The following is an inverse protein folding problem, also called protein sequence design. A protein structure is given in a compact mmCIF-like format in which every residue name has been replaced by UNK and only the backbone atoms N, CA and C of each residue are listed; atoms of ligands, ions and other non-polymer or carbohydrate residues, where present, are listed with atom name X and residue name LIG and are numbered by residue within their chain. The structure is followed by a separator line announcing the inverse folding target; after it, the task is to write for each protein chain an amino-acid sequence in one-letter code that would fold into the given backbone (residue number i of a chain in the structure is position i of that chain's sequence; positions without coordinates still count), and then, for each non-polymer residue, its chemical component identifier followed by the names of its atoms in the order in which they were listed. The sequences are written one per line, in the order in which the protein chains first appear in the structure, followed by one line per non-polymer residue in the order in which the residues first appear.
data_IF_973310570985
#
_entry.id   IF_973310570985
#
_cell.length_a   1.000
_cell.length_b   1.000
_cell.length_c   1.000
_cell.angle_alpha   90.00
_cell.angle_beta   90.00
_cell.angle_gamma   90.00
#
_symmetry.space_group_name_H-M   'P 1'
#
loop_
_entity.id
_entity.type
_entity.pdbx_description
1 polymer ?
#
# COMPACT_ATOMS: atom_id res chain seq x y z
N UNK A 1 -0.60 -2.20 14.86
CA UNK A 1 0.58 -2.64 15.25
C UNK A 1 1.59 -2.23 13.64
N UNK A 2 1.88 -1.26 13.79
CA UNK A 2 2.41 -0.42 12.47
C UNK A 2 3.22 -1.18 11.44
N UNK A 3 4.23 -1.46 11.81
CA UNK A 3 5.17 -2.39 11.39
C UNK A 3 4.37 -3.56 10.62
N UNK A 4 3.91 -4.37 11.87
CA UNK A 4 3.09 -5.68 11.22
C UNK A 4 2.20 -5.48 10.04
N UNK A 5 1.11 -4.26 10.12
CA UNK A 5 0.23 -3.79 9.22
C UNK A 5 0.74 -3.55 8.48
N UNK A 6 2.31 -2.77 8.20
CA UNK A 6 2.62 -2.36 6.16
C UNK A 6 3.31 -3.89 6.01
N UNK A 7 4.02 -4.57 6.47
CA UNK A 7 4.57 -5.96 6.01
C UNK A 7 3.44 -6.77 5.68
N UNK A 8 2.32 -6.83 6.33
CA UNK A 8 1.11 -7.71 5.50
C UNK A 8 0.86 -7.11 4.39
N UNK A 9 0.69 -5.81 4.06
CA UNK A 9 0.21 -5.22 2.79
C UNK A 9 1.11 -5.18 1.71
N UNK A 10 2.43 -5.02 2.12
CA UNK A 10 3.43 -5.02 1.44
C UNK A 10 3.45 -6.63 0.64
N UNK A 11 3.51 -7.40 1.60
CA UNK A 11 3.42 -9.08 1.18
C UNK A 11 2.21 -8.85 -0.05
N UNK A 12 0.95 -8.53 0.37
CA UNK A 12 -0.37 -8.87 0.15
C UNK A 12 -0.05 -8.00 -1.59
N UNK A 13 0.42 -6.90 -1.46
CA UNK A 13 0.92 -6.22 -3.06
C UNK A 13 1.89 -6.91 -3.84
N UNK A 14 2.48 -7.49 -3.28
CA UNK A 14 4.01 -8.34 -4.08
C UNK A 14 3.17 -9.57 -4.54
N UNK A 15 2.18 -10.40 -3.98
CA UNK A 15 1.39 -11.22 -4.40
C UNK A 15 0.32 -11.65 -5.49
N UNK A 16 0.20 -9.89 -5.67
CA UNK A 16 -1.19 -9.73 -6.37
C UNK A 16 -0.71 -8.44 -7.51
N UNK A 17 0.57 -7.84 -7.64
CA UNK A 17 0.92 -6.91 -8.36
C UNK A 17 1.15 -7.36 -9.62
N UNK A 18 1.36 -8.80 -10.35
CA UNK A 18 1.28 -8.93 -11.87
C UNK A 18 0.23 -9.59 -12.38
N UNK A 19 -0.86 -9.78 -10.85
CA UNK A 19 -2.49 -10.40 -12.00
C UNK A 19 -3.64 -8.87 -11.53
N UNK A 20 -3.01 -7.86 -11.02
CA UNK A 20 -4.49 -6.77 -11.03
C UNK A 20 -4.04 -6.42 -12.37
N UNK A 21 -5.45 -6.22 -12.71
CA UNK A 21 -5.85 -5.25 -13.80
C UNK A 21 -4.83 -3.70 -13.80
N UNK A 22 -4.81 -3.20 -12.84
CA UNK A 22 -4.41 -1.69 -12.74
C UNK A 22 -3.11 -1.84 -11.91
N UNK A 23 -1.96 -2.04 -11.59
CA UNK A 23 -0.70 -2.69 -10.71
C UNK A 23 -0.42 -0.76 -10.74
N UNK A 24 -0.94 0.25 -10.83
CA UNK A 24 -0.06 1.86 -10.52
C UNK A 24 -0.95 1.82 -9.68
N UNK A 25 -2.49 1.62 -9.92
CA UNK A 25 -3.39 1.95 -8.53
C UNK A 25 -3.40 1.32 -7.32
N UNK A 26 -3.05 -0.12 -7.29
CA UNK A 26 -2.17 -0.63 -6.30
C UNK A 26 -1.08 -0.22 -5.44
N UNK A 27 0.34 0.12 -6.21
CA UNK A 27 1.06 1.14 -6.08
C UNK A 27 0.67 2.37 -5.46
N UNK A 28 -0.06 2.79 -6.15
CA UNK A 28 -0.56 4.40 -4.99
C UNK A 28 -1.13 3.99 -3.68
N UNK A 29 -2.00 3.41 -3.81
CA UNK A 29 -2.54 2.89 -2.62
C UNK A 29 -1.92 2.03 -1.46
N UNK A 30 -0.78 1.35 -1.84
CA UNK A 30 0.50 1.24 -0.60
C UNK A 30 1.44 2.45 -0.72
N UNK A 31 1.69 2.97 -1.34
CA UNK A 31 2.08 4.39 -0.38
C UNK A 31 1.75 5.14 -0.10
N UNK A 32 0.44 5.40 -0.20
CA UNK A 32 -0.60 6.31 0.86
C UNK A 32 -0.63 5.31 2.25
N UNK A 33 -0.91 4.12 2.44
CA UNK A 33 -0.87 3.34 3.24
C UNK A 33 0.09 3.33 4.08
N UNK A 34 1.22 3.01 3.48
CA UNK A 34 2.54 3.15 4.45
C UNK A 34 2.60 4.45 4.84
N UNK A 35 2.16 5.88 4.45
CA UNK A 35 2.46 6.97 4.97
C UNK A 35 1.28 7.14 5.93
N UNK A 36 0.41 7.16 5.58
CA UNK A 36 -0.96 6.68 6.63
C UNK A 36 -0.89 6.01 7.96
N UNK A 37 -0.64 4.71 7.78
CA UNK A 37 0.31 3.90 9.18
C UNK A 37 1.47 4.05 9.65
N UNK A 38 1.98 4.48 9.29
CA UNK A 38 3.61 4.71 9.11
C UNK A 38 4.25 6.24 9.90
N UNK A 39 3.55 7.10 9.53
CA UNK A 39 3.77 8.32 9.90
C UNK A 39 3.97 8.57 11.84
N UNK A 40 5.23 9.22 11.71
CA UNK A 40 5.17 8.91 13.71
C UNK A 40 5.14 8.00 14.42
N UNK A 41 5.43 6.40 13.65
CA UNK A 41 5.45 5.59 14.19
C UNK A 41 6.46 4.40 13.97
N UNK A 42 6.90 4.63 13.13
CA UNK A 42 8.21 4.05 12.13
C UNK A 42 9.42 4.29 11.92
N UNK A 43 10.39 4.18 12.08
CA UNK A 43 11.60 4.98 11.78
C UNK A 43 12.09 4.57 10.39
N UNK A 44 12.25 4.88 9.26
CA UNK A 44 12.71 4.10 7.89
C UNK A 44 14.23 5.30 8.15
N UNK A 45 14.82 4.48 7.21
CA UNK A 45 16.50 4.55 6.94
C UNK A 45 15.97 5.52 5.96
N UNK A 46 17.57 6.22 5.67
CA UNK A 46 17.15 7.54 3.66
C UNK A 46 16.95 6.41 2.62
N UNK A 47 17.34 4.75 2.70
CA UNK A 47 17.33 3.99 1.46
C UNK A 47 16.05 3.89 1.68
N UNK A 48 15.05 3.52 2.62
CA UNK A 48 13.62 3.28 2.88
C UNK A 48 12.59 4.48 2.23
N UNK A 49 13.05 5.68 3.40
CA UNK A 49 12.22 6.72 2.55
C UNK A 49 12.82 7.00 0.77
N UNK A 50 13.60 6.87 0.13
CA UNK A 50 13.45 7.22 -1.17
C UNK A 50 13.16 5.96 -2.03
N UNK A 51 12.90 4.80 -1.12
CA UNK A 51 12.09 3.86 -1.75
C UNK A 51 10.60 4.47 -2.05
N UNK A 52 10.05 4.91 -0.95
CA UNK A 52 8.86 4.96 -0.32
C UNK A 52 8.27 6.54 -1.45
N UNK A 53 9.21 6.95 -1.83
CA UNK A 53 9.39 8.40 -1.92
C UNK A 53 9.00 7.94 -3.61
N UNK A 54 9.66 6.92 -4.13
CA UNK A 54 9.97 6.56 -5.96
C UNK A 54 8.41 6.19 -6.13
N UNK A 55 8.04 4.75 -4.69
CA UNK A 55 6.76 4.38 -5.21
C UNK A 55 5.50 5.24 -5.42
N UNK A 56 5.72 6.74 -4.64
CA UNK A 56 4.46 7.74 -4.56
C UNK A 56 4.65 8.26 -5.62
N UNK A 57 5.58 8.28 -6.38
CA UNK A 57 5.80 8.99 -7.52
C UNK A 57 5.55 8.09 -8.95
N UNK A 58 5.93 6.69 -8.83
CA UNK A 58 5.51 5.78 -9.94
C UNK A 58 3.74 5.76 -9.83
N UNK A 59 2.87 5.62 -8.66
CA UNK A 59 1.59 5.45 -8.55
C UNK A 59 1.28 7.19 -8.79
N UNK A 60 1.51 8.22 -8.65
CA UNK A 60 1.48 9.21 -9.18
C UNK A 60 1.33 9.45 -10.95
N UNK A 61 2.37 9.04 -11.61
CA UNK A 61 2.30 9.28 -12.95
C UNK A 61 1.33 8.57 -13.82
N UNK A 62 1.34 7.39 -12.95
CA UNK A 62 -0.02 6.14 -13.91
C UNK A 62 -1.30 6.99 -13.45
N UNK A 63 -1.23 7.87 -12.64
CA UNK A 63 -2.55 7.93 -11.97
C UNK A 63 -3.67 9.75 -12.88
N UNK A 64 -2.92 9.79 -13.60
CA UNK A 64 -3.23 10.79 -14.34
C UNK A 64 -4.84 10.38 -15.04
N UNK A 65 -5.26 8.75 -15.17
CA UNK A 65 -6.73 8.76 -15.41
C UNK A 65 -7.95 8.93 -14.03
N UNK A 66 -8.13 10.12 -13.56
CA UNK A 66 -9.26 10.30 -12.59
C UNK A 66 -9.93 9.43 -11.05
N UNK A 67 -9.37 7.99 -11.14
CA UNK A 67 -10.09 7.25 -10.44
C UNK A 67 -9.27 6.85 -8.95
N UNK A 68 -7.87 8.03 -9.25
CA UNK A 68 -7.02 7.52 -7.72
C UNK A 68 -7.15 8.19 -6.81
N UNK A 69 -8.66 9.23 -6.87
CA UNK A 69 -8.81 10.16 -5.83
C UNK A 69 -9.47 9.75 -4.70
N UNK A 70 -9.53 8.14 -4.21
CA UNK A 70 -9.69 7.52 -2.97
C UNK A 70 -8.95 6.97 -2.08
N UNK A 71 -9.57 7.90 -0.94
CA UNK A 71 -8.66 8.11 0.60
C UNK A 71 -8.89 6.18 0.92
N UNK A 72 -7.60 5.53 0.51
CA UNK A 72 -7.52 3.78 0.88
C UNK A 72 -7.01 4.21 2.40
N UNK A 73 -7.48 4.24 3.23
CA UNK A 73 -6.63 4.16 4.79
C UNK A 73 -6.88 2.86 5.35
N UNK A 74 -7.37 1.93 4.82
CA UNK A 74 -8.05 0.52 5.72
C UNK A 74 -7.00 -0.62 4.69
N UNK A 75 -5.87 -1.36 5.86
CA UNK A 75 -5.82 -2.94 5.74
C UNK A 75 -6.59 -3.80 4.66
N UNK A 76 -7.93 -3.66 5.11
CA UNK A 76 -8.47 -4.53 4.19
C UNK A 76 -9.03 -4.38 3.03
N UNK A 77 -8.90 -3.22 2.48
CA UNK A 77 -9.03 -2.91 0.93
C UNK A 77 -7.97 -3.27 0.25
N UNK A 78 -6.66 -4.24 0.88
CA UNK A 78 -5.96 -4.85 -0.42
C UNK A 78 -5.89 -6.34 0.12
N UNK A 79 -6.84 -6.63 0.69
CA UNK A 79 -7.03 -7.88 0.80
C UNK A 79 -8.88 -8.64 0.24
N UNK A 80 -8.33 -9.68 -0.18
CA UNK A 80 -9.96 -10.18 -1.39
C UNK A 80 -10.50 -10.53 -0.31
N UNK A 81 -11.77 -11.08 -0.56
CA UNK A 81 -12.89 -11.30 0.67
C UNK A 81 -12.47 -12.66 1.66
N UNK A 82 -11.95 -13.83 0.60
CA UNK A 82 -11.20 -15.31 1.08
C UNK A 82 -9.67 -14.54 2.05
N UNK A 83 -8.84 -13.57 1.81
CA UNK A 83 -8.05 -13.28 2.17
C UNK A 83 -7.64 -12.39 3.63
N UNK A 84 -9.07 -11.66 3.64
CA UNK A 84 -9.37 -10.50 5.05
C UNK A 84 -9.79 -11.38 5.88
N UNK A 85 -10.52 -12.50 5.86
CA UNK A 85 -10.92 -13.27 7.03
C UNK A 85 -9.70 -14.05 7.85
N UNK A 86 -8.43 -13.82 6.91
CA UNK A 86 -6.97 -14.20 7.85
C UNK A 86 -5.99 -13.21 8.11
N UNK A 87 -6.60 -12.45 7.73
CA UNK A 87 -5.82 -10.75 8.79
C UNK A 87 -6.75 -10.12 9.30
N UNK A 88 -8.14 -9.97 9.33
CA UNK A 88 -9.18 -9.95 10.35
C UNK A 88 -8.47 -10.87 11.66
N UNK A 89 -7.64 -10.49 12.50
CA UNK A 89 -7.22 -10.34 13.62
C UNK A 89 -8.16 -9.43 14.24
N UNK A 90 -9.20 -10.08 15.45
CA UNK A 90 -10.03 -9.59 16.30
C UNK A 90 -9.02 -9.23 17.50
#
# INVERSE_FOLDING_TARGET
NALLDITDVLSQVYLTLETTKNPEALVNRLANYIYSVGFGKIHLNKSEEQLLIDLGAYGQRAGWNSVYRGDYTAKAEFFNYSDARKYARV
#
